data_IF_524186193272
#
_entry.id   IF_524186193272
#
_cell.length_a   1.000
_cell.length_b   1.000
_cell.length_c   1.000
_cell.angle_alpha   90.00
_cell.angle_beta   90.00
_cell.angle_gamma   90.00
#
_symmetry.space_group_name_H-M   'P 1'
#
loop_
_entity.id
_entity.type
_entity.pdbx_description
1 polymer ?
#
# COMPACT_ATOMS: atom_id res chain seq x y z
N UNK A 1 8.15 -6.59 5.37
CA UNK A 1 8.72 -7.86 5.73
C UNK A 1 8.78 -8.20 7.09
N UNK A 2 7.72 -9.36 7.04
CA UNK A 2 7.22 -8.91 8.66
C UNK A 2 8.28 -9.96 9.16
N UNK A 3 8.45 -9.87 10.96
CA UNK A 3 9.44 -10.79 11.63
C UNK A 3 9.10 -12.67 11.51
N UNK A 4 7.53 -12.89 11.63
CA UNK A 4 7.21 -14.42 11.09
C UNK A 4 7.76 -14.69 9.96
N UNK A 5 7.63 -13.87 8.43
CA UNK A 5 8.20 -14.51 7.31
C UNK A 5 9.57 -14.16 7.49
N UNK A 6 10.28 -13.30 8.63
CA UNK A 6 11.69 -13.60 8.83
C UNK A 6 12.18 -14.99 9.26
N UNK A 7 11.28 -15.02 10.32
CA UNK A 7 12.14 -16.42 11.40
C UNK A 7 10.97 -17.52 10.35
N UNK A 8 10.55 -17.52 9.51
CA UNK A 8 10.24 -18.94 8.35
C UNK A 8 11.37 -19.32 7.20
N UNK A 9 11.84 -18.12 7.10
CA UNK A 9 13.06 -17.74 6.21
C UNK A 9 14.49 -17.87 6.84
N UNK A 10 14.58 -18.38 8.04
CA UNK A 10 15.34 -18.22 8.66
C UNK A 10 16.39 -16.91 9.54
N UNK A 11 15.73 -15.57 8.95
CA UNK A 11 16.57 -14.60 8.77
C UNK A 11 16.32 -13.78 10.66
N UNK A 12 15.49 -14.08 11.13
CA UNK A 12 15.59 -14.23 12.96
C UNK A 12 15.59 -15.00 13.76
N UNK A 13 15.77 -15.22 14.82
CA UNK A 13 15.90 -16.34 15.70
C UNK A 13 14.51 -16.49 16.57
N UNK A 14 13.71 -15.63 16.74
CA UNK A 14 12.43 -15.92 17.24
C UNK A 14 11.12 -14.37 16.50
N UNK A 15 9.97 -15.28 16.13
CA UNK A 15 8.81 -14.29 15.62
C UNK A 15 8.44 -13.29 16.75
N UNK A 16 8.55 -13.50 17.58
CA UNK A 16 7.77 -12.57 19.05
C UNK A 16 7.84 -11.06 18.46
N UNK A 17 7.92 -10.54 19.40
CA UNK A 17 7.88 -8.31 19.61
C UNK A 17 8.94 -8.92 20.67
N UNK A 18 10.09 -8.03 20.01
CA UNK A 18 11.29 -7.42 21.37
C UNK A 18 10.67 -6.05 21.58
N UNK A 19 9.95 -5.57 21.09
CA UNK A 19 9.56 -3.94 21.29
C UNK A 19 8.12 -4.00 22.67
N UNK A 20 7.13 -5.13 22.05
CA UNK A 20 6.16 -5.20 23.67
C UNK A 20 6.79 -7.18 23.35
N UNK A 21 5.83 -7.66 24.44
CA UNK A 21 6.42 -8.92 24.72
C UNK A 21 5.19 -10.08 24.11
N UNK A 22 4.76 -9.29 22.84
CA UNK A 22 3.39 -9.90 21.99
C UNK A 22 4.10 -11.16 20.91
N UNK A 23 3.38 -11.83 20.36
CA UNK A 23 3.72 -12.91 19.90
C UNK A 23 3.93 -13.18 18.45
N UNK A 24 2.84 -12.29 18.08
CA UNK A 24 2.58 -12.08 16.54
C UNK A 24 3.13 -10.61 15.76
N UNK A 25 4.30 -10.86 15.33
CA UNK A 25 4.66 -9.89 14.39
C UNK A 25 4.10 -9.82 12.87
N UNK A 26 2.68 -9.11 12.73
CA UNK A 26 2.39 -8.57 11.18
C UNK A 26 3.38 -7.32 11.30
N UNK A 27 3.43 -6.30 9.63
CA UNK A 27 3.80 -5.41 9.87
C UNK A 27 3.12 -3.83 10.51
N UNK A 28 1.83 -4.30 10.27
CA UNK A 28 0.50 -3.71 11.14
C UNK A 28 0.73 -3.86 12.70
N UNK A 29 0.86 -4.87 13.43
CA UNK A 29 1.48 -4.63 14.73
C UNK A 29 2.46 -3.67 14.84
N UNK A 30 4.32 -4.07 14.15
CA UNK A 30 5.02 -3.66 14.29
C UNK A 30 5.11 -1.92 14.15
N UNK A 31 4.08 -1.52 13.04
CA UNK A 31 4.18 0.07 12.54
C UNK A 31 2.59 0.41 13.39
N UNK A 32 1.54 -0.28 14.13
CA UNK A 32 0.19 0.47 14.08
C UNK A 32 -0.20 -0.45 15.86
N UNK A 33 -0.45 -1.52 16.01
CA UNK A 33 -1.05 -2.05 16.79
C UNK A 33 -0.30 -2.27 18.29
N UNK A 34 1.48 -1.48 17.80
CA UNK A 34 2.72 -2.53 19.16
C UNK A 34 1.91 -1.26 20.13
N UNK A 35 2.15 -1.50 21.15
CA UNK A 35 1.99 -0.33 22.14
C UNK A 35 3.29 0.96 22.19
N UNK A 36 4.31 0.27 21.83
CA UNK A 36 5.23 1.17 21.83
C UNK A 36 5.46 2.27 20.17
N UNK A 37 5.08 1.36 19.62
CA UNK A 37 4.77 1.74 17.86
C UNK A 37 3.45 2.92 17.99
N UNK A 38 2.45 3.26 19.19
CA UNK A 38 1.17 3.69 19.23
C UNK A 38 1.62 5.02 20.24
N UNK A 39 2.45 4.50 20.94
CA UNK A 39 3.40 5.60 21.87
C UNK A 39 3.84 7.13 20.62
N UNK A 40 4.83 6.26 19.97
CA UNK A 40 5.69 7.23 19.17
C UNK A 40 5.00 8.08 18.20
N UNK A 41 3.58 7.21 17.70
CA UNK A 41 2.94 7.81 16.69
C UNK A 41 2.11 8.95 17.81
N UNK A 42 1.93 8.80 18.87
CA UNK A 42 1.33 10.35 19.21
C UNK A 42 2.01 11.66 19.72
N UNK A 43 3.53 11.38 19.50
CA UNK A 43 4.34 12.32 19.69
C UNK A 43 4.69 12.65 18.22
N UNK A 44 5.05 11.81 17.37
CA UNK A 44 5.20 12.52 16.15
C UNK A 44 4.36 12.57 14.71
N UNK A 45 3.29 12.55 15.67
CA UNK A 45 1.93 12.96 14.92
C UNK A 45 1.29 13.98 15.04
N UNK A 46 1.30 15.48 14.65
CA UNK A 46 0.71 16.64 15.52
C UNK A 46 -0.75 16.17 15.68
N UNK A 47 -1.18 16.39 17.34
CA UNK A 47 -2.25 16.50 17.80
C UNK A 47 -3.38 17.17 16.99
N UNK A 48 -3.19 18.05 16.21
CA UNK A 48 -4.20 19.05 15.32
C UNK A 48 -4.46 18.08 13.76
N UNK A 49 -3.33 17.50 13.47
CA UNK A 49 -3.72 16.32 12.34
C UNK A 49 -4.94 16.24 12.88
N UNK A 50 -6.19 16.55 12.60
CA UNK A 50 -7.52 16.89 12.15
C UNK A 50 -7.74 15.05 11.28
N UNK A 51 -8.04 13.72 11.80
CA UNK A 51 -7.57 12.62 11.04
C UNK A 51 -8.05 13.04 9.74
N UNK A 52 -6.39 13.17 8.77
CA UNK A 52 -7.01 13.23 7.41
C UNK A 52 -6.90 11.51 7.12
N UNK A 53 -8.46 11.38 7.81
CA UNK A 53 -9.06 9.65 7.56
C UNK A 53 -9.60 9.35 6.28
N UNK A 54 -9.41 10.36 5.28
CA UNK A 54 -9.60 9.87 3.67
C UNK A 54 -8.42 9.13 3.37
N UNK A 55 -7.59 8.47 4.02
CA UNK A 55 -6.07 7.74 3.61
C UNK A 55 -6.67 6.30 4.07
N UNK A 56 -7.47 6.44 5.28
CA UNK A 56 -7.76 5.23 6.22
C UNK A 56 -9.01 4.98 6.23
N UNK A 57 -9.80 5.60 5.39
CA UNK A 57 -11.41 5.36 5.24
C UNK A 57 -11.50 3.96 4.39
N UNK A 58 -11.99 3.22 5.08
CA UNK A 58 -12.32 1.99 4.67
C UNK A 58 -13.38 1.76 3.09
N UNK A 59 -12.97 1.21 2.63
CA UNK A 59 -13.95 0.85 1.44
C UNK A 59 -15.61 0.39 1.95
N UNK A 60 -16.68 1.06 0.94
CA UNK A 60 -17.89 0.37 1.48
C UNK A 60 -17.70 -1.17 1.53
N UNK A 61 -18.91 -2.05 2.11
CA UNK A 61 -19.06 -3.18 2.26
C UNK A 61 -18.85 -3.77 0.89
N UNK A 62 -18.38 -4.67 0.69
CA UNK A 62 -17.94 -5.62 -0.54
C UNK A 62 -17.26 -4.71 -1.61
N UNK A 63 -16.44 -3.89 -1.30
CA UNK A 63 -15.46 -3.40 -2.20
C UNK A 63 -14.37 -3.74 -1.64
N UNK A 64 -13.12 -3.88 -2.20
CA UNK A 64 -11.86 -3.82 -2.30
C UNK A 64 -10.98 -2.73 -2.66
N UNK A 65 -10.28 -2.24 -0.97
CA UNK A 65 -9.57 -0.48 -1.80
C UNK A 65 -8.45 -1.11 -2.12
N UNK A 66 -7.90 -0.61 -3.42
CA UNK A 66 -6.29 -1.01 -4.02
C UNK A 66 -5.68 0.44 -3.40
N UNK A 67 -4.67 0.52 -2.32
CA UNK A 67 -3.85 1.49 -2.95
C UNK A 67 -2.34 1.14 -3.61
N UNK A 68 -2.29 2.16 -4.41
CA UNK A 68 -1.43 2.13 -5.64
C UNK A 68 -0.09 3.66 -4.79
N UNK A 69 1.44 2.79 -5.29
CA UNK A 69 2.18 3.51 -4.98
C UNK A 69 3.46 3.53 -5.81
N UNK A 70 4.09 4.43 -7.36
CA UNK A 70 4.98 4.69 -7.86
C UNK A 70 6.33 5.78 -6.98
N UNK A 71 7.38 4.95 -7.01
CA UNK A 71 8.56 5.27 -6.28
C UNK A 71 9.46 5.19 -7.34
N UNK A 72 10.58 6.80 -7.71
CA UNK A 72 11.65 6.82 -8.92
C UNK A 72 12.68 7.24 -8.25
N UNK A 73 14.02 6.94 -8.32
CA UNK A 73 14.98 7.10 -7.56
C UNK A 73 15.71 8.26 -8.61
N UNK A 74 16.56 9.16 -7.86
CA UNK A 74 16.54 10.43 -8.59
C UNK A 74 18.04 10.50 -9.08
N UNK A 75 18.58 9.18 -8.65
CA UNK A 75 20.29 9.02 -9.56
C UNK A 75 20.08 7.99 -10.52
N UNK A 76 19.87 6.90 -10.63
CA UNK A 76 19.91 6.18 -11.34
C UNK A 76 18.78 6.36 -12.23
N UNK A 77 17.55 7.00 -11.95
CA UNK A 77 16.44 7.12 -12.65
C UNK A 77 15.18 6.09 -12.46
N UNK A 78 15.65 5.12 -12.12
CA UNK A 78 14.93 3.90 -11.96
C UNK A 78 13.11 3.89 -10.70
N UNK A 79 12.88 3.27 -11.50
CA UNK A 79 11.39 3.40 -10.92
C UNK A 79 11.17 1.76 -9.97
N UNK A 80 10.01 1.81 -8.85
CA UNK A 80 9.16 0.60 -8.77
C UNK A 80 8.09 1.33 -8.52
N UNK A 81 7.50 0.29 -8.38
CA UNK A 81 5.67 0.13 -8.39
C UNK A 81 5.22 -0.71 -7.88
N UNK A 82 4.46 -0.76 -6.54
CA UNK A 82 3.52 -1.33 -5.81
C UNK A 82 1.91 -1.33 -5.22
N UNK A 83 1.17 -1.85 -5.53
CA UNK A 83 -0.12 -2.10 -5.09
C UNK A 83 -0.50 -2.86 -3.56
N UNK A 84 -1.27 -2.72 -2.84
CA UNK A 84 -1.63 -3.14 -1.42
C UNK A 84 -3.38 -2.99 -1.92
N UNK A 85 -4.24 -4.26 -1.26
CA UNK A 85 -5.50 -4.47 -1.42
C UNK A 85 -5.78 -4.45 -0.21
N UNK A 86 -7.52 -4.26 0.04
CA UNK A 86 -7.85 -4.21 1.44
C UNK A 86 -9.39 -4.24 1.84
N UNK A 87 -9.99 -5.27 2.30
CA UNK A 87 -11.13 -4.92 2.38
C UNK A 87 -12.08 -3.64 3.13
N UNK A 88 -13.40 -3.47 3.34
CA UNK A 88 -13.79 -2.91 4.26
C UNK A 88 -13.48 -2.77 5.73
N UNK A 89 -12.86 -4.08 6.11
CA UNK A 89 -12.87 -4.59 7.63
C UNK A 89 -11.17 -3.87 7.65
N UNK A 90 -10.71 -3.61 6.82
CA UNK A 90 -8.92 -3.31 6.45
C UNK A 90 -8.27 -4.48 6.55
N UNK A 91 -8.63 -5.47 5.83
CA UNK A 91 -8.12 -7.14 6.08
C UNK A 91 -7.59 -7.33 4.99
N UNK A 92 -5.90 -7.62 5.17
CA UNK A 92 -5.15 -7.90 3.80
C UNK A 92 -6.08 -9.01 2.84
N UNK A 93 -5.85 -8.33 1.77
CA UNK A 93 -6.45 -9.12 0.26
C UNK A 93 -5.30 -9.55 -0.43
N UNK A 94 -4.62 -8.83 -0.75
CA UNK A 94 -3.66 -9.29 -1.71
C UNK A 94 -2.38 -7.59 -1.92
N UNK A 95 -1.29 -8.19 -2.58
CA UNK A 95 -0.21 -6.85 -3.46
C UNK A 95 0.70 -7.64 -4.16
N UNK A 96 1.18 -6.41 -4.70
CA UNK A 96 1.49 -6.45 -5.98
C UNK A 96 2.56 -5.48 -6.29
N UNK A 97 4.23 -5.96 -6.59
CA UNK A 97 5.23 -5.38 -6.88
C UNK A 97 5.86 -5.39 -7.88
N UNK A 98 6.60 -4.30 -8.43
CA UNK A 98 7.44 -4.22 -9.64
C UNK A 98 8.41 -3.32 -9.54
N UNK A 99 9.94 -3.98 -10.18
CA UNK A 99 10.73 -2.71 -10.72
C UNK A 99 10.59 -2.18 -11.50
N UNK A 100 10.97 -1.11 -11.76
CA UNK A 100 10.33 -0.06 -13.31
C UNK A 100 11.64 0.08 -14.01
N UNK A 101 12.68 0.21 -14.65
CA UNK A 101 13.59 0.70 -15.01
C UNK A 101 13.29 2.42 -15.41
N UNK A 102 13.99 2.88 -15.58
CA UNK A 102 13.74 4.58 -15.91
C UNK A 102 12.54 4.43 -16.21
N UNK A 103 11.72 5.78 -15.59
CA UNK A 103 10.70 6.15 -15.71
C UNK A 103 10.77 7.47 -15.21
N UNK A 104 9.72 7.69 -15.10
CA UNK A 104 8.79 9.31 -14.87
C UNK A 104 8.38 8.82 -13.09
N UNK A 105 7.74 9.56 -12.62
CA UNK A 105 6.87 9.34 -11.07
C UNK A 105 5.74 8.88 -11.59
N UNK A 106 4.98 9.66 -12.52
CA UNK A 106 3.58 9.62 -13.48
C UNK A 106 3.55 7.97 -13.68
N UNK A 107 5.09 7.99 -14.35
CA UNK A 107 4.83 6.56 -15.15
C UNK A 107 4.85 5.07 -14.04
N UNK A 108 5.47 5.33 -13.02
CA UNK A 108 6.14 4.59 -11.91
C UNK A 108 4.10 4.32 -10.90
N UNK A 109 3.40 5.31 -11.05
CA UNK A 109 2.09 5.57 -10.38
C UNK A 109 1.32 4.86 -11.71
N UNK A 110 1.32 4.96 -12.38
CA UNK A 110 0.25 4.71 -13.56
C UNK A 110 0.53 3.02 -13.96
N UNK A 111 2.00 2.49 -13.44
CA UNK A 111 2.59 0.87 -13.46
C UNK A 111 1.93 0.35 -12.09
N UNK A 112 1.97 1.11 -10.72
CA UNK A 112 1.36 0.68 -9.87
C UNK A 112 -0.28 0.83 -10.06
N UNK A 113 -0.97 1.44 -10.30
CA UNK A 113 -2.47 1.24 -10.90
C UNK A 113 -2.50 -0.12 -11.76
N UNK A 114 -1.97 0.05 -13.26
CA UNK A 114 -2.03 -1.36 -14.06
C UNK A 114 -2.20 -2.60 -13.10
N UNK A 115 -0.61 -2.96 -12.35
CA UNK A 115 -0.83 -3.64 -11.65
C UNK A 115 -1.73 -4.36 -10.43
N UNK A 116 -2.39 -3.21 -9.74
CA UNK A 116 -3.24 -3.56 -8.95
C UNK A 116 -4.97 -3.74 -9.84
N UNK A 117 -4.89 -3.43 -10.63
CA UNK A 117 -6.42 -3.69 -11.85
C UNK A 117 -5.81 -4.92 -12.55
N UNK A 118 -4.63 -5.95 -12.68
CA UNK A 118 -4.32 -6.63 -13.13
C UNK A 118 -4.81 -7.85 -12.02
N UNK A 119 -4.36 -7.20 -10.92
CA UNK A 119 -4.37 -8.28 -9.73
C UNK A 119 -6.09 -8.25 -9.40
N UNK A 120 -6.47 -7.14 -9.47
CA UNK A 120 -8.18 -7.25 -9.11
C UNK A 120 -8.93 -8.33 -10.27
N UNK A 121 -8.49 -8.66 -11.52
CA UNK A 121 -8.72 -9.13 -12.28
C UNK A 121 -8.75 -10.71 -12.09
N UNK A 122 -7.05 -11.10 -11.85
CA UNK A 122 -7.16 -12.12 -11.49
C UNK A 122 -7.65 -13.12 -10.27
N UNK A 123 -8.02 -12.12 -9.30
CA UNK A 123 -8.60 -12.33 -8.19
C UNK A 123 -10.32 -12.69 -8.32
N UNK A 124 -10.87 -11.31 -9.38
CA UNK A 124 -12.44 -11.81 -9.51
C UNK A 124 -12.65 -10.63 -8.61
N UNK A 125 -12.43 -9.83 -8.68
CA UNK A 125 -12.67 -8.80 -7.58
C UNK A 125 -13.94 -7.68 -8.55
N UNK A 126 -15.02 -7.64 -8.46
CA UNK A 126 -15.42 -6.70 -9.19
C UNK A 126 -16.18 -5.65 -8.71
N UNK A 127 -16.07 -5.33 -7.15
CA UNK A 127 -16.15 -3.60 -6.65
C UNK A 127 -14.81 -3.76 -5.85
N UNK A 128 -14.12 -2.52 -7.02
CA UNK A 128 -13.00 -2.09 -6.28
C UNK A 128 -12.76 -0.05 -6.62
N UNK A 129 -11.82 0.49 -5.44
CA UNK A 129 -11.65 1.27 -5.41
C UNK A 129 -10.32 1.66 -5.00
N UNK A 130 -9.81 2.03 -6.75
CA UNK A 130 -8.58 2.88 -6.39
C UNK A 130 -8.01 4.07 -5.83
N UNK A 131 -6.78 4.12 -5.16
CA UNK A 131 -6.60 5.40 -4.58
C UNK A 131 -5.08 5.73 -5.13
N UNK A 132 -4.71 6.01 -5.64
CA UNK A 132 -3.46 7.07 -5.88
C UNK A 132 -2.93 8.24 -5.41
N UNK A 133 -1.85 8.37 -4.93
CA UNK A 133 -1.17 9.55 -4.72
C UNK A 133 -0.87 10.85 -5.92
N UNK A 134 -1.28 10.24 -6.76
CA UNK A 134 -0.83 10.91 -7.97
C UNK A 134 -1.61 11.70 -8.82
N UNK A 135 -2.34 13.05 -9.09
CA UNK A 135 -3.07 13.51 -9.66
C UNK A 135 -3.04 13.79 -11.18
N UNK A 136 -2.44 13.61 -11.92
CA UNK A 136 -1.64 13.41 -13.37
C UNK A 136 -2.11 12.01 -13.69
N UNK A 137 -1.47 11.27 -12.62
CA UNK A 137 -1.99 9.61 -13.15
C UNK A 137 -3.73 9.30 -13.39
N UNK A 138 -4.32 10.06 -12.19
CA UNK A 138 -5.71 10.00 -11.71
C UNK A 138 -6.45 10.79 -13.26
N UNK A 139 -6.10 11.88 -13.46
CA UNK A 139 -6.15 12.82 -14.82
C UNK A 139 -5.45 11.85 -16.00
N UNK A 140 -4.82 11.47 -16.26
CA UNK A 140 -4.61 10.62 -17.68
C UNK A 140 -5.03 8.98 -17.51
N UNK A 141 -5.82 8.43 -16.39
CA UNK A 141 -6.62 7.11 -16.37
C UNK A 141 -8.28 7.67 -17.03
N UNK A 142 -8.72 8.62 -16.39
CA UNK A 142 -10.11 9.07 -16.71
C UNK A 142 -10.29 10.19 -18.09
N UNK A 143 -9.14 9.98 -18.78
CA UNK A 143 -9.38 11.15 -19.95
C UNK A 143 -9.47 10.25 -21.18
N UNK A 144 -10.55 10.54 -21.31
CA UNK A 144 -11.85 9.99 -22.66
C UNK A 144 -11.13 10.86 -23.93
N UNK A 145 -10.37 11.15 -24.33
CA UNK A 145 -10.08 11.85 -25.49
C UNK A 145 -9.25 10.90 -25.95
N UNK A 146 -8.65 9.63 -25.51
CA UNK A 146 -7.80 8.77 -26.21
C UNK A 146 -8.79 7.17 -26.83
N UNK A 147 -9.78 7.57 -27.11
CA UNK A 147 -10.77 6.24 -27.54
C UNK A 147 -12.13 6.67 -28.71
N UNK A 148 -11.60 8.03 -29.07
CA UNK A 148 -12.15 8.67 -30.26
C UNK A 148 -11.47 8.06 -31.54
N UNK A 149 -11.76 6.65 -31.75
CA UNK A 149 -11.17 6.07 -33.13
C UNK A 149 -12.63 5.93 -33.99
#
# INVERSE_FOLDING_TARGET
>A
MTNVKRYRRGLAGDPSCTSCSNVEKSSTHVLQDCDIAQEVWKQVVPQDFKETRSRLEPPPRDFIKLNTDGARDLGSRDGSAATVARDNQGSWRGGVGRNISKCSVVQAELWATYGGLGMAWENNWVNIKVKTGCAQAVEAILDRSCGQL
#
